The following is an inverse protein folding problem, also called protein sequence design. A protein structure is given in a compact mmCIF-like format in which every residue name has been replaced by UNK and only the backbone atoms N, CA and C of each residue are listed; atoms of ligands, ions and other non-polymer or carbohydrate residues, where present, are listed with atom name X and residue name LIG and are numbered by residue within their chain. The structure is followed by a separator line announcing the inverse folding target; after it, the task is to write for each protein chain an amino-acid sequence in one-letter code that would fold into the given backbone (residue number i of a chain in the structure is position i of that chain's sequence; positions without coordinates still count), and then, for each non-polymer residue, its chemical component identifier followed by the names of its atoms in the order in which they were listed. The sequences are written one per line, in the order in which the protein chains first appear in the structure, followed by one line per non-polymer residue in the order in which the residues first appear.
data_IF_216672259869
#
_entry.id   IF_216672259869
#
_cell.length_a   1.000
_cell.length_b   1.000
_cell.length_c   1.000
_cell.angle_alpha   90.00
_cell.angle_beta   90.00
_cell.angle_gamma   90.00
#
_symmetry.space_group_name_H-M   'P 1'
#
loop_
_entity.id
_entity.type
_entity.pdbx_description
1 polymer ?
#
# COMPACT_ATOMS: atom_id res chain seq x y z
N UNK A 1 -1.71 -22.50 -14.97
CA UNK A 1 -1.08 -22.59 -13.38
C UNK A 1 -0.18 -21.55 -13.86
N UNK A 2 -0.10 -19.61 -13.64
CA UNK A 2 -1.23 -19.33 -13.14
C UNK A 2 -1.29 -17.80 -14.11
N UNK A 3 -2.64 -17.80 -13.94
CA UNK A 3 -3.52 -16.43 -15.34
C UNK A 3 -2.47 -14.82 -15.27
N UNK A 4 -2.23 -14.46 -16.45
CA UNK A 4 -1.69 -13.36 -16.31
C UNK A 4 -2.96 -12.82 -16.34
N UNK A 5 -3.05 -11.56 -14.97
CA UNK A 5 -3.87 -10.96 -14.33
C UNK A 5 -3.41 -9.67 -15.04
N UNK A 6 -3.50 -9.60 -15.84
CA UNK A 6 -3.86 -8.03 -16.76
C UNK A 6 -4.89 -7.63 -17.07
N UNK A 7 -5.93 -7.75 -16.22
CA UNK A 7 -7.17 -6.88 -16.06
C UNK A 7 -7.17 -6.59 -14.64
N UNK A 8 -6.55 -5.70 -14.46
CA UNK A 8 -7.15 -4.59 -13.08
C UNK A 8 -6.84 -3.23 -13.65
N UNK A 9 -6.21 -2.86 -14.53
CA UNK A 9 -6.21 -1.65 -14.99
C UNK A 9 -7.04 -1.12 -15.70
N UNK A 10 -8.39 -1.31 -15.89
CA UNK A 10 -9.31 -1.46 -16.66
C UNK A 10 -10.79 -1.30 -15.96
N UNK A 11 -10.65 -1.28 -14.71
CA UNK A 11 -12.14 -1.01 -14.01
C UNK A 11 -11.90 0.58 -13.25
N UNK A 12 -10.98 1.06 -12.79
CA UNK A 12 -11.05 2.27 -12.78
C UNK A 12 -11.75 3.42 -13.55
N UNK A 13 -11.55 3.34 -15.12
CA UNK A 13 -12.58 4.35 -15.69
C UNK A 13 -13.79 3.93 -15.20
N UNK A 14 -14.38 2.64 -15.40
CA UNK A 14 -15.58 2.67 -15.36
C UNK A 14 -16.28 2.92 -14.24
N UNK A 15 -15.23 2.89 -13.05
CA UNK A 15 -16.43 2.99 -11.73
C UNK A 15 -16.27 4.87 -11.60
N UNK A 16 -15.10 5.09 -11.69
CA UNK A 16 -15.34 6.80 -12.02
C UNK A 16 -16.40 7.64 -12.62
N UNK A 17 -16.58 6.70 -13.55
CA UNK A 17 -17.78 7.41 -14.11
C UNK A 17 -19.44 6.74 -14.27
N UNK A 18 -19.40 5.85 -13.27
CA UNK A 18 -20.38 5.23 -11.93
C UNK A 18 -20.84 5.95 -11.08
N UNK A 19 -19.82 6.30 -10.69
CA UNK A 19 -20.04 7.23 -8.83
C UNK A 19 -20.10 8.48 -9.76
N UNK A 20 -19.75 9.05 -10.61
CA UNK A 20 -20.28 10.23 -10.85
C UNK A 20 -22.09 10.34 -11.55
N UNK A 21 -22.66 9.67 -11.48
CA UNK A 21 -23.77 9.52 -11.52
C UNK A 21 -25.01 9.78 -10.55
N UNK A 22 -24.71 9.78 -9.47
CA UNK A 22 -25.90 9.49 -7.84
C UNK A 22 -25.43 10.80 -7.16
N UNK A 23 -25.16 11.88 -8.19
CA UNK A 23 -25.55 13.14 -7.57
C UNK A 23 -26.61 13.87 -7.85
N UNK A 24 -28.48 13.33 -7.25
CA UNK A 24 -29.23 14.11 -7.47
C UNK A 24 -29.78 14.86 -6.50
N UNK A 25 -29.60 16.40 -6.48
CA UNK A 25 -30.19 17.28 -5.32
C UNK A 25 -31.39 17.31 -4.78
N UNK A 26 -31.88 17.34 -3.58
CA UNK A 26 -33.34 17.51 -3.42
C UNK A 26 -32.68 18.01 -1.93
N UNK A 27 -32.89 18.99 -1.59
CA UNK A 27 -33.96 20.05 -0.31
C UNK A 27 -33.21 20.88 -0.05
N UNK A 28 -33.82 21.93 0.14
CA UNK A 28 -33.27 23.74 0.68
C UNK A 28 -33.28 23.76 1.55
N UNK A 29 -32.63 24.33 2.20
CA UNK A 29 -32.71 26.04 2.58
C UNK A 29 -31.50 26.79 3.99
N UNK A 30 -31.65 27.82 4.08
CA UNK A 30 -30.74 28.87 3.90
C UNK A 30 -29.74 29.72 5.47
N UNK A 31 -28.73 29.00 5.76
CA UNK A 31 -28.17 29.78 6.81
C UNK A 31 -26.77 29.97 6.69
N UNK A 32 -27.05 31.47 6.34
CA UNK A 32 -25.85 32.36 6.51
C UNK A 32 -24.08 32.24 6.10
N UNK A 33 -23.94 32.72 5.90
CA UNK A 33 -22.01 32.91 4.98
C UNK A 33 -21.29 33.40 6.36
N UNK A 34 -20.82 32.36 7.10
CA UNK A 34 -19.53 32.21 7.67
C UNK A 34 -18.58 31.89 7.00
N UNK A 35 -18.11 32.94 6.13
CA UNK A 35 -16.63 32.93 5.89
C UNK A 35 -15.46 32.36 6.69
N UNK A 36 -15.24 31.30 7.20
CA UNK A 36 -14.23 30.49 7.53
C UNK A 36 -14.53 28.96 6.76
N UNK A 37 -14.00 29.21 5.37
CA UNK A 37 -13.90 27.91 4.79
C UNK A 37 -12.23 27.53 4.80
N UNK A 38 -12.04 26.93 6.20
CA UNK A 38 -11.32 26.21 6.58
C UNK A 38 -11.42 24.76 5.90
N UNK A 39 -10.63 24.57 5.08
CA UNK A 39 -11.12 23.53 4.12
C UNK A 39 -11.38 22.09 4.96
N UNK A 40 -12.31 21.96 5.82
CA UNK A 40 -12.41 20.42 6.70
C UNK A 40 -12.69 19.63 5.85
N UNK A 41 -11.95 18.59 6.52
CA UNK A 41 -12.03 17.27 5.37
C UNK A 41 -13.52 17.07 5.77
N UNK A 42 -14.47 16.54 4.71
CA UNK A 42 -15.86 15.71 5.36
C UNK A 42 -15.07 14.49 6.09
N UNK A 43 -15.82 13.56 6.96
CA UNK A 43 -16.09 12.63 7.72
C UNK A 43 -15.29 11.24 6.94
N UNK A 44 -15.65 11.07 5.59
CA UNK A 44 -15.55 10.35 4.78
C UNK A 44 -14.06 10.11 3.67
N UNK A 45 -13.82 11.77 3.71
CA UNK A 45 -12.51 12.04 2.73
C UNK A 45 -11.45 11.66 4.04
N UNK A 46 -11.84 11.96 5.30
CA UNK A 46 -10.76 11.83 6.71
C UNK A 46 -10.55 10.29 6.52
N UNK A 47 -11.30 9.52 6.79
CA UNK A 47 -11.27 8.20 6.68
C UNK A 47 -10.40 7.39 5.39
N UNK A 48 -10.95 8.24 3.92
CA UNK A 48 -9.89 7.70 2.91
C UNK A 48 -8.92 8.03 2.79
N UNK A 49 -8.32 9.25 3.50
CA UNK A 49 -6.73 10.05 4.06
C UNK A 49 -6.09 9.01 4.65
N UNK A 50 -6.82 8.40 6.04
CA UNK A 50 -6.08 7.63 7.35
C UNK A 50 -6.05 6.17 6.77
N UNK A 51 -6.95 5.55 5.88
CA UNK A 51 -6.75 4.78 4.81
C UNK A 51 -5.46 4.56 3.78
N UNK A 52 -5.40 5.80 3.53
CA UNK A 52 -4.30 5.63 2.23
C UNK A 52 -2.77 5.94 3.47
N UNK A 53 -2.68 6.34 4.32
CA UNK A 53 -1.52 6.61 4.72
C UNK A 53 -1.31 5.64 5.42
N UNK A 54 -2.19 4.76 6.10
CA UNK A 54 -2.01 3.21 6.53
C UNK A 54 -1.38 2.25 5.71
N UNK A 55 -1.87 2.50 4.36
CA UNK A 55 -1.35 1.64 3.09
C UNK A 55 0.07 1.78 2.90
N UNK A 56 0.14 3.56 2.37
CA UNK A 56 1.60 4.30 2.52
C UNK A 56 2.45 3.39 3.26
N UNK A 57 2.16 3.76 4.66
CA UNK A 57 3.18 2.93 5.38
C UNK A 57 3.46 1.65 5.35
N UNK A 58 2.26 0.71 5.14
CA UNK A 58 2.75 -0.73 4.82
C UNK A 58 3.56 -1.11 3.48
N UNK A 59 3.09 -0.39 2.31
CA UNK A 59 4.07 -0.60 1.32
C UNK A 59 5.25 0.11 1.64
N UNK A 60 5.88 1.47 2.20
CA UNK A 60 7.26 1.43 2.61
C UNK A 60 8.15 0.59 3.43
N UNK A 61 7.29 0.18 4.53
CA UNK A 61 7.63 -0.84 5.44
C UNK A 61 7.93 -2.29 4.80
N UNK A 62 7.47 -2.62 3.73
CA UNK A 62 7.23 -3.81 2.58
C UNK A 62 8.20 -3.65 2.20
N UNK A 63 9.15 -2.30 1.33
CA UNK A 63 9.78 -1.61 0.62
C UNK A 63 11.15 -2.35 1.56
N UNK A 64 11.29 -1.96 2.66
CA UNK A 64 12.28 -1.83 3.14
C UNK A 64 12.62 -3.05 3.88
N UNK A 65 11.73 -4.31 3.80
CA UNK A 65 11.94 -5.75 4.43
C UNK A 65 12.36 -6.47 3.54
N UNK A 66 12.23 -5.86 1.96
CA UNK A 66 12.73 -6.72 0.96
C UNK A 66 13.98 -5.81 0.37
N UNK A 67 14.50 -5.19 0.56
CA UNK A 67 15.00 -4.20 0.48
C UNK A 67 15.21 -3.04 -0.97
N UNK A 68 13.73 -2.88 -1.48
CA UNK A 68 13.53 -2.28 -2.64
C UNK A 68 13.63 -1.04 -2.35
N UNK A 69 13.80 -0.21 -3.34
CA UNK A 69 14.61 1.46 -3.02
C UNK A 69 14.90 1.90 -1.28
N UNK A 70 15.81 1.20 -1.03
CA UNK A 70 16.94 0.59 0.13
C UNK A 70 16.93 2.34 0.23
N UNK A 71 17.68 3.57 -0.42
CA UNK A 71 18.02 4.78 -0.27
C UNK A 71 16.86 5.61 0.11
N UNK A 72 15.70 5.29 -0.08
CA UNK A 72 14.50 6.19 0.39
C UNK A 72 13.34 5.52 1.22
N UNK A 73 13.38 3.75 1.51
CA UNK A 73 12.20 2.93 1.75
C UNK A 73 12.20 3.53 3.73
N UNK A 74 13.38 3.76 4.31
CA UNK A 74 13.54 4.43 5.75
C UNK A 74 12.96 5.87 5.70
N UNK A 75 13.72 6.45 4.64
CA UNK A 75 12.87 7.97 5.13
C UNK A 75 11.48 8.21 4.46
N UNK A 76 10.81 7.74 3.63
CA UNK A 76 9.57 7.53 3.71
C UNK A 76 8.50 6.60 4.39
N UNK A 77 9.08 5.20 4.99
CA UNK A 77 8.50 4.93 6.06
C UNK A 77 8.32 5.50 7.35
N UNK A 78 9.03 6.68 7.75
CA UNK A 78 9.14 7.33 9.18
C UNK A 78 8.40 8.19 8.58
N UNK A 79 8.02 8.74 7.57
CA UNK A 79 7.30 9.90 7.21
C UNK A 79 6.21 10.06 7.52
N UNK A 80 5.88 8.63 7.23
CA UNK A 80 4.22 8.13 7.32
C UNK A 80 3.97 7.73 8.85
N UNK A 81 4.57 6.93 9.30
CA UNK A 81 4.29 7.14 10.48
C UNK A 81 4.32 7.91 11.52
N UNK A 82 4.89 8.76 11.52
CA UNK A 82 5.00 10.04 12.49
C UNK A 82 3.95 10.98 12.32
N UNK A 83 3.09 10.61 11.41
CA UNK A 83 1.69 11.27 11.21
C UNK A 83 0.71 10.42 11.57
N UNK A 84 0.63 9.12 11.46
CA UNK A 84 -0.40 7.80 11.63
C UNK A 84 -0.81 8.15 13.24
N UNK A 85 -2.08 7.91 13.19
CA UNK A 85 -2.72 8.61 14.27
C UNK A 85 -2.80 9.81 14.58
N UNK A 86 -2.85 10.63 14.10
CA UNK A 86 -3.27 12.18 14.12
C UNK A 86 -4.71 12.44 13.25
N UNK A 87 -5.81 13.62 13.86
CA UNK A 87 -6.88 13.71 12.82
C UNK A 87 -5.90 13.98 11.42
N UNK A 88 -6.33 13.73 10.05
CA UNK A 88 -6.23 14.15 9.11
C UNK A 88 -6.08 15.79 8.78
N UNK A 89 -5.42 16.21 8.00
CA UNK A 89 -6.17 17.54 7.47
C UNK A 89 -5.85 17.71 6.11
N UNK A 90 -6.80 18.89 5.64
CA UNK A 90 -6.43 18.80 4.13
C UNK A 90 -5.04 18.76 3.36
N UNK A 91 -4.31 19.21 4.29
CA UNK A 91 -2.73 18.74 3.55
C UNK A 91 -2.46 17.50 3.50
N UNK A 92 -2.61 16.76 4.59
CA UNK A 92 -2.58 15.47 4.13
C UNK A 92 -3.19 14.52 3.19
N UNK A 93 -4.35 14.92 2.84
CA UNK A 93 -5.00 14.95 1.40
C UNK A 93 -4.23 14.65 0.20
N UNK A 94 -3.49 15.70 0.17
CA UNK A 94 -2.59 16.67 -0.60
C UNK A 94 -1.56 15.57 -0.75
N UNK A 95 -1.06 15.17 0.46
CA UNK A 95 0.32 14.29 0.52
C UNK A 95 0.09 12.75 0.30
N UNK A 96 -0.57 12.45 0.83
CA UNK A 96 -1.19 10.71 -0.07
C UNK A 96 -1.27 10.40 -1.35
N UNK A 97 -2.10 12.02 -2.07
CA UNK A 97 -2.36 11.47 -3.50
C UNK A 97 -0.91 11.40 -4.05
N UNK A 98 0.03 11.96 -3.68
CA UNK A 98 1.45 12.90 -3.79
C UNK A 98 2.41 11.04 -3.42
N UNK A 99 2.06 10.85 -2.11
CA UNK A 99 2.61 9.33 -1.77
C UNK A 99 2.22 8.29 -2.73
N UNK A 100 1.29 8.26 -3.00
CA UNK A 100 0.35 7.08 -4.04
C UNK A 100 0.93 7.50 -5.68
N UNK A 101 0.93 8.55 -5.95
CA UNK A 101 1.64 8.83 -7.37
C UNK A 101 3.21 8.32 -6.85
N UNK A 102 3.98 8.30 -6.23
CA UNK A 102 5.64 8.28 -6.39
C UNK A 102 5.22 6.67 -6.02
N UNK A 103 4.24 5.77 -5.34
CA UNK A 103 4.59 4.51 -5.09
C UNK A 103 4.57 3.41 -7.08
N UNK A 104 3.30 4.07 -7.07
CA UNK A 104 3.58 4.07 -9.07
C UNK A 104 4.63 4.27 -9.81
N UNK A 105 5.28 5.49 -9.70
CA UNK A 105 6.56 5.80 -10.80
C UNK A 105 7.49 5.14 -10.72
N UNK A 106 7.68 4.46 -8.88
CA UNK A 106 8.61 4.06 -8.82
C UNK A 106 8.19 2.14 -8.84
N UNK A 107 6.85 1.92 -8.99
CA UNK A 107 6.62 0.42 -9.67
C UNK A 107 6.67 -0.32 -8.45
N UNK A 108 6.43 0.44 -6.76
CA UNK A 108 6.99 -0.69 -5.70
C UNK A 108 6.05 -1.43 -5.71
N UNK A 109 4.71 -1.94 -6.02
CA UNK A 109 4.28 -3.02 -5.80
C UNK A 109 4.56 -3.98 -6.83
N UNK A 110 5.19 -3.37 -8.29
CA UNK A 110 5.51 -4.90 -8.97
C UNK A 110 6.79 -4.93 -8.24
N UNK A 111 8.04 -4.50 -7.63
CA UNK A 111 9.31 -4.70 -7.23
C UNK A 111 8.87 -5.40 -5.71
N UNK A 112 7.95 -5.11 -5.44
CA UNK A 112 7.98 -5.92 -3.80
C UNK A 112 7.19 -7.05 -4.56
N UNK A 113 6.55 -7.87 -6.07
CA UNK A 113 6.38 -8.83 -5.67
C UNK A 113 7.02 -9.94 -6.49
N UNK A 114 7.67 -8.85 -7.01
CA UNK A 114 9.11 -9.74 -7.95
C UNK A 114 10.27 -10.08 -6.48
N UNK A 115 10.52 -9.41 -5.64
CA UNK A 115 11.23 -9.33 -4.49
C UNK A 115 10.68 -10.90 -3.81
N UNK A 116 9.35 -10.42 -3.59
CA UNK A 116 8.51 -12.06 -2.84
C UNK A 116 8.44 -13.35 -3.46
N UNK A 117 8.49 -13.32 -4.56
CA UNK A 117 8.42 -14.31 -5.58
C UNK A 117 10.27 -14.58 -5.54
N UNK A 118 11.32 -14.43 -5.38
CA UNK A 118 12.54 -14.85 -5.19
C UNK A 118 12.79 -15.49 -3.84
N UNK A 119 12.22 -14.97 -2.63
CA UNK A 119 12.07 -15.61 -2.04
C UNK A 119 11.65 -16.89 -1.48
N UNK A 120 10.67 -17.27 -2.51
CA UNK A 120 9.73 -18.11 -2.98
C UNK A 120 10.83 -19.33 -3.49
N UNK A 121 11.16 -19.12 -4.00
CA UNK A 121 12.14 -19.91 -4.66
C UNK A 121 13.62 -20.06 -4.82
N UNK A 122 13.82 -19.32 -3.84
CA UNK A 122 15.32 -19.58 -3.03
C UNK A 122 15.17 -20.30 -1.56
N UNK A 123 14.74 -21.29 -1.33
CA UNK A 123 14.36 -22.19 -0.29
C UNK A 123 16.04 -21.93 0.85
N UNK A 124 15.66 -21.04 1.82
CA UNK A 124 16.90 -20.94 3.02
C UNK A 124 18.08 -22.10 2.65
N UNK A 125 19.29 -22.09 2.21
CA UNK A 125 19.75 -23.25 2.48
C UNK A 125 19.65 -23.71 4.07
N UNK A 126 19.51 -23.03 4.76
CA UNK A 126 18.95 -23.22 6.18
C UNK A 126 18.22 -24.58 6.42
N UNK A 127 17.48 -24.89 5.58
CA UNK A 127 16.56 -26.35 5.54
C UNK A 127 17.25 -27.23 5.17
N UNK A 128 18.46 -27.42 3.94
CA UNK A 128 19.32 -27.84 3.63
C UNK A 128 20.45 -29.26 4.27
N UNK A 129 21.34 -28.29 5.64
CA UNK A 129 22.12 -28.11 6.28
C UNK A 129 21.36 -29.46 7.74
N UNK A 130 20.24 -29.97 7.50
CA UNK A 130 19.60 -30.77 8.14
C UNK A 130 19.60 -32.19 7.53
N UNK A 131 19.86 -32.69 6.92
CA UNK A 131 20.30 -33.75 6.08
C UNK A 131 21.12 -34.57 6.30
N UNK A 132 21.68 -34.91 7.52
CA UNK A 132 22.83 -35.40 7.82
C UNK A 132 22.70 -37.42 7.33
N UNK A 133 23.64 -37.19 6.12
CA UNK A 133 24.07 -38.47 4.90
C UNK A 133 25.17 -39.11 5.95
N UNK A 134 24.82 -40.43 7.14
CA UNK A 134 25.23 -41.49 6.92
C UNK A 134 25.57 -41.41 8.59
N UNK A 135 24.75 -42.68 8.87
CA UNK A 135 25.02 -44.16 9.71
C UNK A 135 23.53 -44.72 9.75
N UNK A 136 23.70 -45.28 8.77
CA UNK A 136 24.53 -46.92 9.59
C UNK A 136 24.48 -47.71 8.35
N UNK A 137 26.14 -48.17 8.63
CA UNK A 137 26.37 -49.53 7.95
C UNK A 137 26.21 -50.50 8.87
N UNK A 138 25.69 -51.51 8.39
CA UNK A 138 26.20 -52.93 8.83
C UNK A 138 26.68 -53.29 10.35
N UNK A 139 25.23 -53.59 11.07
CA UNK A 139 25.18 -54.71 11.78
C UNK A 139 23.54 -55.35 11.97
N UNK A 140 23.35 -56.78 11.50
CA UNK A 140 24.38 -58.16 12.00
C UNK A 140 24.07 -59.54 11.50
N UNK A 141 24.65 -60.16 11.05
CA UNK A 141 24.46 -61.30 10.95
C UNK A 141 22.70 -62.51 10.50
#
# INVERSE_FOLDING_TARGET
MILFLHPCFKVEDAVVLALAQHRRPNLRLPSEPKLTEAYELSDGEAEDVLFKEAWLTYFWGRAKLHGVEDDIAEERLQFWISRSGQSPTSHDAVDVERGLLELRKLSIEQQLWEASRREIDQPSLASVANYNPNTDSEISL
#
